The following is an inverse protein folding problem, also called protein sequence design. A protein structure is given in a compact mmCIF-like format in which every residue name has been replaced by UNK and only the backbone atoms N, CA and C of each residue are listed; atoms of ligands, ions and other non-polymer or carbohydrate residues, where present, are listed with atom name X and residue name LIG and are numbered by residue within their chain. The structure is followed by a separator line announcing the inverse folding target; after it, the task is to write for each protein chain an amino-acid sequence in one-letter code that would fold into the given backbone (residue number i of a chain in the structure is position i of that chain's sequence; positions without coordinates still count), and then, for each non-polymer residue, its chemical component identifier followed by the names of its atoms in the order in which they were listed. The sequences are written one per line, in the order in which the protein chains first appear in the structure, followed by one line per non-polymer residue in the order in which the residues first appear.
data_IF_038695876800
#
_entry.id   IF_038695876800
#
_cell.length_a   1.000
_cell.length_b   1.000
_cell.length_c   1.000
_cell.angle_alpha   90.00
_cell.angle_beta   90.00
_cell.angle_gamma   90.00
#
_symmetry.space_group_name_H-M   'P 1'
#
loop_
_entity.id
_entity.type
_entity.pdbx_description
1 polymer ?
#
# COMPACT_ATOMS: atom_id res chain seq x y z
N UNK A 1 7.50 41.17 -17.07
CA UNK A 1 8.68 41.93 -17.44
C UNK A 1 8.34 42.63 -16.01
N UNK A 2 7.93 42.91 -15.19
CA UNK A 2 7.75 44.42 -14.45
C UNK A 2 8.84 43.57 -12.68
N UNK A 3 8.66 42.46 -12.78
CA UNK A 3 9.80 41.97 -11.37
C UNK A 3 10.94 41.91 -11.14
N UNK A 4 11.35 42.16 -12.39
CA UNK A 4 12.78 42.15 -12.62
C UNK A 4 13.40 43.61 -12.45
N UNK A 5 12.72 44.94 -12.91
CA UNK A 5 13.32 45.82 -12.73
C UNK A 5 13.17 46.42 -11.44
N UNK A 6 12.45 46.52 -10.71
CA UNK A 6 12.55 46.48 -8.95
C UNK A 6 13.50 46.29 -8.18
N UNK A 7 14.11 44.73 -8.68
CA UNK A 7 14.92 44.51 -7.89
C UNK A 7 16.05 44.80 -8.26
N UNK A 8 16.60 45.41 -9.16
CA UNK A 8 17.71 46.03 -9.61
C UNK A 8 18.29 47.54 -9.66
N UNK A 9 16.94 48.59 -9.26
CA UNK A 9 17.09 49.76 -8.77
C UNK A 9 17.44 49.12 -7.16
N UNK A 10 16.77 48.50 -6.40
CA UNK A 10 16.95 48.26 -5.00
C UNK A 10 18.79 47.85 -4.86
N UNK A 11 19.28 47.20 -5.73
CA UNK A 11 20.73 46.76 -5.98
C UNK A 11 21.63 47.06 -5.97
N UNK A 12 21.35 49.46 -6.52
CA UNK A 12 22.54 49.86 -7.19
C UNK A 12 22.33 50.34 -5.77
N UNK A 13 22.02 51.06 -4.65
CA UNK A 13 21.70 52.04 -3.84
C UNK A 13 23.41 51.76 -2.11
N UNK A 14 23.82 52.51 -1.95
CA UNK A 14 24.67 51.53 -0.41
C UNK A 14 23.48 51.45 0.49
N UNK A 15 23.55 50.08 0.94
CA UNK A 15 23.00 49.69 1.48
C UNK A 15 23.27 50.00 3.31
N UNK A 16 22.63 50.90 3.79
CA UNK A 16 22.93 50.94 4.93
C UNK A 16 22.41 49.83 6.10
N UNK A 17 23.91 49.87 7.28
CA UNK A 17 23.98 48.67 7.85
C UNK A 17 22.41 47.88 8.61
N UNK A 18 21.54 48.96 8.98
CA UNK A 18 20.32 48.66 9.31
C UNK A 18 19.28 48.51 8.59
N UNK A 19 19.23 48.95 7.22
CA UNK A 19 18.90 48.30 5.87
C UNK A 19 18.97 46.90 5.77
N UNK A 20 20.30 46.19 5.62
CA UNK A 20 20.61 44.92 5.61
C UNK A 20 19.97 44.15 6.58
N UNK A 21 19.90 44.43 8.19
CA UNK A 21 19.49 43.85 8.99
C UNK A 21 17.95 43.07 8.83
N UNK A 22 17.24 44.57 8.56
CA UNK A 22 15.98 44.42 8.26
C UNK A 22 15.37 43.32 7.20
N UNK A 23 16.43 43.55 6.14
CA UNK A 23 16.17 42.83 5.33
C UNK A 23 16.90 40.96 5.08
N UNK A 24 17.79 40.71 6.10
CA UNK A 24 18.05 39.65 6.40
C UNK A 24 16.60 38.90 7.15
N UNK A 25 16.24 40.13 8.29
CA UNK A 25 15.06 39.32 9.31
C UNK A 25 13.93 39.49 8.60
N UNK A 26 13.48 40.02 6.97
CA UNK A 26 12.39 39.88 6.29
C UNK A 26 12.57 38.52 5.72
N UNK A 27 13.95 37.90 4.83
CA UNK A 27 14.41 36.80 4.38
C UNK A 27 14.11 35.90 5.08
N UNK A 28 14.38 36.09 6.52
CA UNK A 28 14.81 34.39 7.32
C UNK A 28 13.30 34.27 7.77
N UNK A 29 12.19 35.33 8.16
CA UNK A 29 10.51 35.20 8.40
C UNK A 29 10.17 34.54 6.83
N UNK A 30 10.32 35.06 5.97
CA UNK A 30 9.76 34.32 4.76
C UNK A 30 10.14 33.08 4.50
N UNK A 31 11.61 32.84 4.87
CA UNK A 31 11.83 31.43 4.54
C UNK A 31 11.25 30.27 5.35
N UNK A 32 10.65 31.11 7.05
CA UNK A 32 10.59 29.99 8.19
C UNK A 32 8.98 29.34 7.54
N UNK A 33 8.19 30.91 7.02
CA UNK A 33 6.68 30.81 6.63
C UNK A 33 6.47 29.44 5.12
N UNK A 34 7.50 30.18 4.55
CA UNK A 34 7.28 29.48 3.70
C UNK A 34 8.32 27.87 3.71
N UNK A 35 9.13 27.30 4.53
CA UNK A 35 8.97 26.13 4.89
C UNK A 35 7.90 25.88 5.82
N UNK A 36 7.11 26.33 6.45
CA UNK A 36 6.19 25.71 7.32
C UNK A 36 4.92 25.70 6.37
N UNK A 37 5.19 26.68 5.20
CA UNK A 37 3.88 26.50 4.00
C UNK A 37 4.10 25.15 3.58
N UNK A 38 5.16 24.93 2.61
CA UNK A 38 5.93 23.40 2.15
C UNK A 38 5.28 22.03 3.05
N UNK A 39 5.79 22.25 4.27
CA UNK A 39 5.65 21.15 5.31
C UNK A 39 4.06 20.87 5.59
N UNK A 40 2.88 21.78 5.44
CA UNK A 40 1.60 21.90 5.70
C UNK A 40 0.87 21.40 4.51
N UNK A 41 1.37 22.22 2.95
CA UNK A 41 1.24 21.27 2.20
C UNK A 41 1.25 19.96 1.68
N UNK A 42 3.10 19.31 2.12
CA UNK A 42 2.92 17.97 2.11
C UNK A 42 2.35 17.03 3.02
N UNK A 43 2.10 17.47 4.37
CA UNK A 43 1.41 16.99 5.29
C UNK A 43 -0.17 16.49 4.55
N UNK A 44 -0.54 17.76 4.07
CA UNK A 44 -2.29 17.99 3.20
C UNK A 44 -2.08 16.97 2.20
N UNK A 45 -1.52 16.91 1.33
CA UNK A 45 -1.01 16.30 0.26
C UNK A 45 -0.52 14.82 0.04
N UNK A 46 -0.62 14.44 1.09
CA UNK A 46 -0.10 13.14 1.24
C UNK A 46 -1.26 11.72 1.93
N UNK A 47 -2.45 11.91 1.94
CA UNK A 47 -3.25 11.43 2.46
C UNK A 47 -3.06 9.89 2.56
N UNK A 48 -2.25 9.43 0.75
CA UNK A 48 -1.75 8.09 1.18
C UNK A 48 -0.68 7.66 2.35
N UNK A 49 -0.12 8.20 2.60
CA UNK A 49 0.64 7.52 4.23
C UNK A 49 0.13 7.15 5.19
N UNK A 50 -1.00 8.07 5.68
CA UNK A 50 -2.13 6.93 6.78
C UNK A 50 -2.70 6.18 6.17
N UNK A 51 -3.23 5.99 4.92
CA UNK A 51 -4.00 5.08 4.54
C UNK A 51 -2.91 3.67 4.25
N UNK A 52 -1.37 3.65 3.74
CA UNK A 52 -0.74 2.60 3.82
C UNK A 52 -0.38 2.23 4.84
N UNK A 53 -0.63 2.69 6.46
CA UNK A 53 0.22 2.35 7.53
C UNK A 53 -0.82 1.65 8.14
N UNK A 54 -2.21 2.03 7.76
CA UNK A 54 -3.40 1.18 8.11
C UNK A 54 -3.75 -0.15 7.42
N UNK A 55 -3.98 0.28 5.90
CA UNK A 55 -3.73 -1.24 5.21
C UNK A 55 -2.50 -2.34 5.78
N UNK A 56 -1.75 -2.00 5.96
CA UNK A 56 -0.27 -2.45 6.61
C UNK A 56 -0.65 -3.28 8.38
N UNK A 57 -0.98 -2.40 8.66
CA UNK A 57 -1.84 -2.83 10.13
C UNK A 57 -2.90 -3.92 10.47
N UNK A 58 -3.81 -3.78 9.15
CA UNK A 58 -5.20 -4.43 8.71
C UNK A 58 -4.86 -5.67 7.89
N UNK A 59 -4.03 -5.70 7.57
CA UNK A 59 -3.05 -7.16 6.79
C UNK A 59 -2.09 -7.83 8.29
N UNK A 60 -1.38 -7.12 8.87
CA UNK A 60 -0.69 -7.87 9.68
C UNK A 60 -1.69 -8.58 10.77
N UNK A 61 -2.76 -7.91 11.08
CA UNK A 61 -3.74 -8.46 11.98
C UNK A 61 -4.34 -9.81 11.09
N UNK A 62 -4.73 -9.61 10.13
CA UNK A 62 -5.27 -10.89 9.14
C UNK A 62 -4.45 -12.15 9.36
N UNK A 63 -3.21 -11.30 8.89
CA UNK A 63 -2.15 -12.96 8.82
C UNK A 63 -2.20 -13.42 10.46
N UNK A 64 -1.89 -12.70 11.30
CA UNK A 64 -2.33 -13.31 12.93
C UNK A 64 -3.04 -14.30 13.17
N UNK A 65 -4.42 -14.20 12.24
CA UNK A 65 -6.20 -14.38 12.77
C UNK A 65 -5.48 -15.50 12.16
N UNK A 66 -4.96 -15.75 10.45
CA UNK A 66 -5.18 -16.70 9.90
C UNK A 66 -3.84 -17.89 10.32
N UNK A 67 -2.98 -17.12 11.11
CA UNK A 67 -1.95 -18.14 11.78
C UNK A 67 -0.89 -18.15 10.75
N UNK A 68 -0.59 -17.46 9.71
CA UNK A 68 0.63 -17.45 8.83
C UNK A 68 1.93 -16.67 9.33
N UNK A 69 2.54 -17.30 10.60
CA UNK A 69 4.02 -16.53 10.75
C UNK A 69 5.04 -16.53 10.18
N UNK A 70 5.68 -15.54 9.56
CA UNK A 70 6.85 -15.68 9.22
C UNK A 70 6.87 -15.30 7.75
N UNK A 71 6.22 -14.86 6.93
CA UNK A 71 6.02 -14.32 5.68
C UNK A 71 6.86 -12.81 5.35
N UNK A 72 7.32 -12.84 4.46
CA UNK A 72 7.60 -11.14 4.72
C UNK A 72 6.72 -10.51 3.42
N UNK A 73 5.97 -9.84 3.58
CA UNK A 73 5.24 -9.25 2.57
C UNK A 73 5.74 -8.34 1.43
N UNK A 74 5.99 -7.95 0.24
CA UNK A 74 6.10 -7.04 -0.57
C UNK A 74 4.91 -6.13 -0.16
N UNK A 75 4.72 -4.99 -0.31
CA UNK A 75 3.93 -3.61 -0.51
C UNK A 75 2.75 -4.24 -0.98
N UNK A 76 2.81 -4.82 -2.64
CA UNK A 76 1.66 -5.05 -3.29
C UNK A 76 0.95 -6.53 -2.53
N UNK A 77 2.09 -7.57 -1.81
CA UNK A 77 1.22 -8.18 -1.22
C UNK A 77 0.59 -8.04 0.05
N UNK A 78 1.02 -6.79 0.81
CA UNK A 78 0.34 -6.20 1.64
C UNK A 78 -1.36 -5.97 1.39
N UNK A 79 -1.10 -5.15 -0.26
CA UNK A 79 -2.48 -5.04 -0.45
C UNK A 79 -3.62 -5.84 -0.92
N UNK A 80 -2.80 -6.75 -1.29
CA UNK A 80 -3.67 -8.32 -1.64
C UNK A 80 -4.42 -8.98 -0.52
N UNK A 81 -3.35 -9.04 0.70
CA UNK A 81 -3.49 -9.70 1.81
C UNK A 81 -4.92 -9.23 2.89
N UNK A 82 -4.49 -7.74 2.56
CA UNK A 82 -5.95 -7.40 3.12
C UNK A 82 -7.49 -7.68 2.63
N UNK A 83 -7.62 -8.38 1.65
CA UNK A 83 -8.67 -8.71 0.88
C UNK A 83 -8.97 -10.09 1.44
N UNK A 84 -7.78 -10.99 1.75
CA UNK A 84 -7.95 -12.39 2.25
C UNK A 84 -8.84 -12.42 3.56
N UNK A 85 -10.10 -13.62 3.25
CA UNK A 85 -10.98 -13.90 3.94
C UNK A 85 -10.87 -14.97 4.60
N UNK A 86 -10.82 -15.00 6.28
CA UNK A 86 -10.59 -15.96 7.02
C UNK A 86 -11.59 -17.24 6.91
N UNK A 87 -11.73 -18.28 6.55
CA UNK A 87 -12.41 -19.33 6.47
C UNK A 87 -13.74 -19.76 7.48
N UNK A 88 -12.74 -19.02 8.61
CA UNK A 88 -13.71 -19.13 10.05
C UNK A 88 -14.36 -18.00 10.17
N UNK A 89 -14.76 -17.09 9.19
CA UNK A 89 -15.37 -16.42 9.40
C UNK A 89 -17.09 -16.30 8.59
N UNK A 90 -16.88 -17.50 7.90
CA UNK A 90 -18.10 -17.73 7.02
C UNK A 90 -18.26 -18.76 7.37
N UNK A 91 -19.64 -18.42 7.84
CA UNK A 91 -20.93 -18.69 8.95
C UNK A 91 -21.82 -19.99 8.21
N UNK A 92 -22.09 -19.85 7.43
CA UNK A 92 -22.62 -20.69 6.26
C UNK A 92 -21.93 -22.17 5.68
N UNK A 93 -22.74 -23.42 5.91
CA UNK A 93 -22.45 -24.48 5.93
C UNK A 93 -23.31 -25.28 4.09
N UNK A 94 -22.75 -26.18 3.59
CA UNK A 94 -23.22 -26.88 2.54
C UNK A 94 -24.54 -27.19 2.84
N UNK A 95 -25.16 -27.78 4.16
CA UNK A 95 -26.10 -28.27 4.59
C UNK A 95 -27.14 -27.23 4.83
N UNK A 96 -26.97 -26.00 4.64
CA UNK A 96 -27.64 -24.19 4.34
C UNK A 96 -28.33 -24.32 3.40
N UNK A 97 -27.56 -24.65 2.52
CA UNK A 97 -27.93 -24.36 1.05
C UNK A 97 -29.06 -25.87 -0.33
N UNK A 98 -30.34 -25.40 0.13
CA UNK A 98 -31.13 -26.55 -0.24
C UNK A 98 -31.38 -26.17 -1.63
N UNK A 99 -31.79 -27.17 -2.36
CA UNK A 99 -32.21 -27.49 -3.67
C UNK A 99 -31.24 -27.94 -4.92
N UNK A 100 -29.85 -27.49 -4.21
CA UNK A 100 -29.04 -27.10 -4.76
C UNK A 100 -27.46 -28.92 -5.00
N UNK A 101 -28.19 -29.93 -4.54
CA UNK A 101 -27.42 -31.00 -3.90
C UNK A 101 -26.57 -31.41 -5.33
N UNK A 102 -27.17 -31.77 -6.30
CA UNK A 102 -26.58 -31.83 -7.62
C UNK A 102 -25.01 -31.34 -8.14
N UNK A 103 -25.41 -29.93 -7.62
CA UNK A 103 -24.62 -29.18 -8.24
C UNK A 103 -23.39 -28.80 -6.70
N UNK A 104 -24.08 -28.98 -5.83
CA UNK A 104 -22.93 -29.12 -4.35
C UNK A 104 -21.98 -30.46 -4.00
N UNK A 105 -22.62 -31.46 -5.03
CA UNK A 105 -21.79 -33.05 -5.05
C UNK A 105 -20.98 -32.73 -6.10
N UNK A 106 -21.09 -32.34 -6.74
CA UNK A 106 -20.59 -31.89 -8.44
C UNK A 106 -18.77 -31.20 -7.83
N UNK A 107 -19.17 -29.87 -7.33
CA UNK A 107 -18.51 -28.72 -6.71
C UNK A 107 -17.31 -29.67 -5.36
N UNK A 108 -17.92 -30.13 -4.97
CA UNK A 108 -17.37 -31.28 -3.93
C UNK A 108 -16.53 -32.00 -4.65
N UNK A 109 -16.47 -32.61 -5.55
CA UNK A 109 -15.72 -33.62 -6.01
C UNK A 109 -14.54 -33.26 -7.07
N UNK A 110 -15.08 -32.17 -7.88
CA UNK A 110 -14.38 -31.36 -8.37
C UNK A 110 -13.37 -30.03 -8.03
N UNK A 111 -13.89 -29.25 -7.47
CA UNK A 111 -12.93 -28.45 -6.79
C UNK A 111 -12.34 -28.85 -5.07
N UNK A 112 -13.26 -29.08 -4.91
CA UNK A 112 -13.28 -29.12 -3.54
C UNK A 112 -12.64 -30.22 -2.67
N UNK A 113 -12.39 -31.22 -2.96
CA UNK A 113 -11.36 -32.66 -3.12
C UNK A 113 -9.82 -32.66 -3.30
N UNK A 114 -10.02 -31.88 -5.04
CA UNK A 114 -8.05 -31.54 -4.85
C UNK A 114 -7.60 -31.13 -4.41
N UNK A 115 -8.20 -29.56 -3.52
CA UNK A 115 -7.64 -28.69 -2.63
C UNK A 115 -7.32 -29.21 -1.49
N UNK A 116 -8.30 -30.00 -0.93
CA UNK A 116 -7.89 -31.17 0.28
C UNK A 116 -6.84 -32.01 0.11
N UNK A 117 -7.07 -32.96 -0.44
CA UNK A 117 -6.18 -34.03 -1.02
C UNK A 117 -4.75 -33.63 -2.36
N UNK A 118 -4.39 -32.54 -2.12
CA UNK A 118 -3.15 -31.91 -2.90
C UNK A 118 -2.05 -33.18 -3.74
N UNK A 119 -2.01 -33.59 -2.74
CA UNK A 119 -1.09 -35.04 -3.22
C UNK A 119 -1.83 -35.70 -4.54
N UNK A 120 -3.15 -35.98 -4.36
CA UNK A 120 -4.32 -37.06 -5.24
C UNK A 120 -4.15 -36.35 -6.63
N UNK A 121 -3.94 -35.19 -6.85
CA UNK A 121 -4.52 -34.64 -8.25
C UNK A 121 -3.06 -33.60 -8.70
N UNK A 122 -3.06 -33.86 -9.96
CA UNK A 122 -1.92 -33.99 -10.80
C UNK A 122 -2.45 -32.22 -11.57
N UNK A 123 -3.92 -31.56 -10.84
CA UNK A 123 -3.93 -30.67 -11.59
C UNK A 123 -3.10 -29.46 -10.88
N UNK A 124 -2.39 -28.97 -9.75
CA UNK A 124 -1.41 -28.46 -8.63
C UNK A 124 -0.21 -28.68 -8.80
N UNK A 125 0.24 -29.95 -9.75
CA UNK A 125 1.48 -30.14 -10.14
C UNK A 125 1.96 -28.91 -11.39
N UNK A 126 3.14 -28.09 -10.39
CA UNK A 126 3.73 -27.19 -11.40
C UNK A 126 4.08 -27.93 -12.84
N UNK A 127 3.91 -27.92 -14.38
CA UNK A 127 4.32 -28.61 -15.31
C UNK A 127 5.64 -28.76 -15.45
N UNK A 128 5.72 -30.30 -15.19
CA UNK A 128 7.23 -30.85 -15.58
C UNK A 128 7.59 -30.10 -16.65
N UNK A 129 8.80 -29.61 -16.40
CA UNK A 129 9.62 -28.94 -17.32
C UNK A 129 10.70 -30.32 -18.05
N UNK A 130 10.00 -30.70 -19.07
CA UNK A 130 10.13 -32.08 -19.54
C UNK A 130 11.60 -32.05 -20.18
N UNK A 131 12.63 -31.33 -19.42
CA UNK A 131 13.81 -31.19 -19.80
C UNK A 131 14.73 -32.33 -18.92
N UNK A 132 13.84 -33.12 -17.73
CA UNK A 132 15.07 -33.68 -16.78
C UNK A 132 14.82 -35.35 -17.15
N UNK A 133 14.63 -35.66 -18.40
CA UNK A 133 14.41 -37.06 -18.62
C UNK A 133 15.43 -37.22 -20.26
N UNK A 134 15.94 -36.24 -20.52
CA UNK A 134 17.63 -36.15 -20.96
C UNK A 134 18.51 -36.37 -20.50
N UNK A 135 18.56 -36.51 -19.43
CA UNK A 135 20.20 -36.59 -18.60
C UNK A 135 21.00 -38.17 -18.61
#
# INVERSE_FOLDING_TARGET
MLLGEISKDLLTRPLTWKEVLGLLFRLTIFGVATYYSIKWVSDALDPTRKQRIHLKKKAERLMKQIGVNGVKLTEHETSIAVHLVDPRDIKITWKDIAGLDNVVTELQNTVILPFQKRHLSRLFQPPRDTRDLIS
#
